data_IF_189161274010
#
_entry.id   IF_189161274010
#
_cell.length_a   1.000
_cell.length_b   1.000
_cell.length_c   1.000
_cell.angle_alpha   90.00
_cell.angle_beta   90.00
_cell.angle_gamma   90.00
#
_symmetry.space_group_name_H-M   'P 1'
#
loop_
_entity.id
_entity.type
_entity.pdbx_description
1 polymer ?
#
# COMPACT_ATOMS: atom_id res chain seq x y z
N UNK A 1 -11.33 -0.32 -17.72
CA UNK A 1 -9.62 0.06 -18.31
C UNK A 1 -9.02 -0.79 -18.88
N UNK A 2 -8.25 -0.74 -19.70
CA UNK A 2 -7.39 -1.52 -20.42
C UNK A 2 -6.13 -1.24 -20.35
N UNK A 3 -5.12 -2.59 -19.66
CA UNK A 3 -3.48 -2.83 -19.50
C UNK A 3 -2.91 -1.49 -20.33
N UNK A 4 -3.54 -1.81 -21.79
CA UNK A 4 -2.78 -1.18 -22.49
C UNK A 4 -2.89 0.40 -22.09
N UNK A 5 -4.22 1.43 -22.29
CA UNK A 5 -4.15 2.61 -21.76
C UNK A 5 -3.24 2.73 -20.35
N UNK A 6 -3.79 1.48 -19.37
CA UNK A 6 -2.92 2.28 -17.73
C UNK A 6 -1.57 2.24 -18.37
N UNK A 7 -0.50 1.50 -19.14
CA UNK A 7 0.73 1.64 -19.39
C UNK A 7 1.29 2.99 -20.41
N UNK A 8 -0.01 3.56 -20.81
CA UNK A 8 0.02 4.61 -21.95
C UNK A 8 0.29 5.96 -21.01
N UNK A 9 -1.03 5.99 -19.89
CA UNK A 9 -1.37 7.00 -19.16
C UNK A 9 0.18 6.99 -18.12
N UNK A 10 0.27 6.21 -17.46
CA UNK A 10 1.32 5.66 -16.54
C UNK A 10 2.47 4.60 -16.91
N UNK A 11 3.10 5.02 -17.52
CA UNK A 11 4.68 4.13 -17.92
C UNK A 11 5.73 3.74 -17.20
N UNK A 12 5.49 4.50 -16.11
CA UNK A 12 6.23 4.05 -14.87
C UNK A 12 5.46 4.68 -14.07
N UNK A 13 6.08 3.31 -12.66
CA UNK A 13 4.86 3.79 -11.77
C UNK A 13 5.58 3.44 -9.94
N UNK A 14 6.73 4.61 -9.66
CA UNK A 14 7.72 4.84 -8.39
C UNK A 14 7.11 4.18 -7.43
N UNK A 15 7.69 3.45 -6.63
CA UNK A 15 7.03 3.45 -5.44
C UNK A 15 6.31 4.79 -4.32
N UNK A 16 5.49 5.31 -4.50
CA UNK A 16 5.07 6.46 -3.17
C UNK A 16 6.07 6.43 -1.92
N UNK A 17 6.18 5.59 -1.29
CA UNK A 17 7.16 5.58 -0.46
C UNK A 17 8.77 5.58 -0.43
N UNK A 18 9.56 6.38 0.02
CA UNK A 18 11.13 6.28 -0.05
C UNK A 18 11.48 5.55 0.74
N UNK A 19 12.17 4.91 0.38
CA UNK A 19 13.00 3.71 1.33
C UNK A 19 14.40 3.47 0.96
N UNK A 20 15.26 2.84 1.69
CA UNK A 20 16.84 2.20 1.14
C UNK A 20 16.95 1.00 1.08
N UNK A 21 16.04 -0.08 1.76
CA UNK A 21 16.39 -0.83 1.63
C UNK A 21 14.93 -2.22 1.76
N UNK A 22 14.34 -3.45 1.56
CA UNK A 22 12.93 -3.89 2.09
C UNK A 22 12.94 -4.11 3.70
N UNK A 23 13.66 -3.80 4.25
CA UNK A 23 13.18 -3.25 5.65
C UNK A 23 12.90 -1.89 6.19
N UNK A 24 13.07 -0.79 5.38
CA UNK A 24 12.89 0.09 5.19
C UNK A 24 11.88 0.40 4.89
N UNK A 25 11.34 -0.14 3.73
CA UNK A 25 9.88 -0.12 2.79
C UNK A 25 8.77 -0.85 3.78
N UNK A 26 9.06 -2.08 4.73
CA UNK A 26 8.08 -2.45 5.39
C UNK A 26 8.01 -1.48 6.71
N UNK A 27 8.80 -0.61 7.12
CA UNK A 27 8.52 -0.03 8.12
C UNK A 27 7.73 0.91 7.53
N UNK A 28 8.26 2.04 6.32
CA UNK A 28 7.28 2.78 5.76
C UNK A 28 6.21 2.61 5.81
N UNK A 29 5.80 1.83 4.89
CA UNK A 29 4.23 0.64 4.56
C UNK A 29 3.61 0.80 6.27
N UNK A 30 4.06 -0.13 6.99
CA UNK A 30 3.54 0.08 8.36
C UNK A 30 3.25 1.37 8.95
N UNK A 31 4.06 2.68 8.54
CA UNK A 31 3.91 3.66 9.29
C UNK A 31 2.91 4.25 8.36
N UNK A 32 2.58 4.05 6.81
CA UNK A 32 1.93 4.53 5.99
C UNK A 32 0.22 4.58 6.33
N UNK A 33 -0.32 3.47 7.21
CA UNK A 33 -1.50 2.99 7.65
C UNK A 33 -2.26 4.28 8.39
N UNK A 34 -3.21 4.83 7.76
CA UNK A 34 -3.94 6.27 8.34
C UNK A 34 -3.02 7.30 8.07
N UNK A 35 -2.16 7.42 7.41
CA UNK A 35 -0.97 8.64 7.24
C UNK A 35 -1.28 8.51 5.89
N UNK A 36 -0.48 9.77 5.61
CA UNK A 36 0.14 10.05 3.88
C UNK A 36 0.87 9.52 3.50
N UNK A 37 1.39 8.95 1.88
CA UNK A 37 2.92 9.00 2.03
C UNK A 37 3.64 10.16 1.90
N UNK A 38 3.61 11.46 2.16
CA UNK A 38 4.19 12.73 2.23
C UNK A 38 4.59 12.98 3.56
N UNK A 39 3.82 12.63 4.72
CA UNK A 39 4.09 12.93 5.97
C UNK A 39 5.16 11.47 6.21
N UNK A 40 4.76 10.67 5.85
CA UNK A 40 6.10 9.29 6.37
C UNK A 40 7.31 9.37 5.61
N UNK A 41 7.13 9.67 4.39
CA UNK A 41 8.45 10.57 4.04
C UNK A 41 9.30 11.55 4.60
N UNK A 42 8.68 12.74 4.70
CA UNK A 42 9.21 13.68 5.46
C UNK A 42 9.86 13.39 7.01
N UNK A 43 9.18 12.20 7.76
CA UNK A 43 9.76 12.29 9.11
C UNK A 43 10.66 10.91 8.94
N UNK A 44 10.61 9.88 7.59
CA UNK A 44 11.57 8.92 7.16
C UNK A 44 13.23 9.45 6.47
N UNK A 45 12.67 10.45 6.40
CA UNK A 45 14.24 11.25 5.58
C UNK A 45 15.27 11.98 6.60
N UNK A 46 14.94 11.66 7.38
CA UNK A 46 15.92 11.69 8.57
C UNK A 46 16.42 11.11 9.55
N UNK A 47 15.56 9.81 9.26
CA UNK A 47 15.72 8.44 9.76
C UNK A 47 16.79 7.32 9.78
N UNK A 48 16.39 6.96 8.22
CA UNK A 48 16.73 5.78 7.20
C UNK A 48 18.20 6.06 7.00
N UNK A 49 19.20 7.35 6.91
CA UNK A 49 20.41 7.86 6.56
C UNK A 49 21.18 7.05 7.93
N UNK A 50 20.62 6.97 9.33
CA UNK A 50 21.20 6.45 10.66
C UNK A 50 20.59 5.31 11.11
N UNK A 51 19.37 4.98 10.48
CA UNK A 51 18.58 3.93 10.98
C UNK A 51 17.70 2.82 9.79
N UNK A 52 18.67 2.26 9.48
CA UNK A 52 18.06 1.06 8.07
C UNK A 52 18.20 -0.38 8.52
N UNK A 53 18.57 -0.60 9.57
CA UNK A 53 18.65 -1.69 9.80
C UNK A 53 17.37 -2.42 11.06
N UNK A 54 17.39 -3.83 11.69
CA UNK A 54 16.35 -3.88 12.43
C UNK A 54 16.95 -3.38 13.74
N UNK A 55 18.00 -3.94 13.90
CA UNK A 55 19.28 -3.83 15.28
C UNK A 55 19.16 -2.17 15.53
N UNK A 56 19.07 -1.56 14.96
CA UNK A 56 19.06 -0.17 15.15
C UNK A 56 18.10 0.15 16.11
N UNK A 57 16.46 -0.30 15.31
CA UNK A 57 15.02 0.24 16.23
C UNK A 57 15.42 -0.83 17.31
N UNK A 58 15.80 -1.94 17.43
CA UNK A 58 15.89 -2.30 18.63
C UNK A 58 16.70 -1.75 19.96
N UNK A 59 17.86 -1.17 19.24
CA UNK A 59 18.85 -0.62 20.06
C UNK A 59 18.13 1.36 20.75
N UNK A 60 17.57 1.50 19.53
CA UNK A 60 17.19 2.83 19.92
C UNK A 60 16.01 2.91 21.34
N UNK A 61 15.04 1.73 20.99
CA UNK A 61 14.12 1.36 21.76
C UNK A 61 12.69 1.95 21.34
N UNK A 62 11.50 1.67 22.35
CA UNK A 62 10.25 2.22 21.75
C UNK A 62 10.20 3.77 22.22
N UNK A 63 10.67 4.17 23.31
CA UNK A 63 10.52 5.56 23.61
C UNK A 63 11.22 6.68 22.67
N UNK A 64 12.61 6.38 21.79
CA UNK A 64 13.24 6.79 21.16
C UNK A 64 12.48 6.56 19.89
N UNK A 65 11.98 6.01 19.62
CA UNK A 65 11.56 5.86 17.70
C UNK A 65 9.75 6.43 18.57
N UNK A 66 9.30 6.35 19.25
CA UNK A 66 7.99 7.39 19.64
C UNK A 66 8.20 8.64 19.77
N UNK A 67 9.19 9.10 19.74
CA UNK A 67 9.69 10.66 19.81
C UNK A 67 9.99 10.94 17.99
N UNK A 68 10.84 9.81 17.34
CA UNK A 68 11.37 10.16 16.02
C UNK A 68 9.73 9.94 14.77
N UNK A 69 8.80 9.44 15.43
CA UNK A 69 7.77 9.48 14.68
C UNK A 69 6.66 10.25 15.31
N UNK A 70 6.66 11.13 16.05
CA UNK A 70 5.71 11.56 16.83
C UNK A 70 5.02 12.97 15.77
N UNK A 71 5.14 12.63 14.63
CA UNK A 71 4.60 13.63 13.46
C UNK A 71 3.20 12.55 12.77
N UNK A 72 3.80 11.62 12.75
CA UNK A 72 2.97 9.89 12.32
C UNK A 72 1.62 10.18 13.35
N UNK A 73 0.15 10.06 12.42
CA UNK A 73 -0.86 9.67 13.43
C UNK A 73 -0.65 8.10 14.17
N UNK A 74 -1.46 8.33 15.23
CA UNK A 74 -1.14 6.86 16.27
C UNK A 74 0.07 6.46 16.82
N UNK A 75 1.16 7.59 16.68
CA UNK A 75 2.49 7.20 16.53
C UNK A 75 2.65 6.49 17.67
N UNK A 76 2.23 6.43 18.94
CA UNK A 76 2.49 5.18 20.29
C UNK A 76 2.11 3.18 19.92
N UNK A 77 0.89 3.68 19.06
CA UNK A 77 0.50 2.21 18.56
C UNK A 77 1.91 1.86 17.79
N UNK A 78 2.48 2.73 16.87
CA UNK A 78 3.15 2.37 15.28
C UNK A 78 4.74 2.16 16.27
N UNK A 79 5.45 2.66 16.86
CA UNK A 79 6.58 2.75 17.29
C UNK A 79 6.55 1.84 17.95
N UNK A 80 5.28 1.19 19.11
CA UNK A 80 5.44 -0.42 19.46
C UNK A 80 5.27 -1.59 19.01
N UNK A 81 4.44 -1.23 17.54
CA UNK A 81 4.88 -2.31 16.39
C UNK A 81 6.27 -2.43 15.37
N UNK A 82 6.57 -1.23 15.40
CA UNK A 82 7.98 -1.15 14.85
C UNK A 82 9.14 -1.74 15.73
N UNK A 83 9.20 -1.44 16.92
CA UNK A 83 10.03 -1.96 17.59
C UNK A 83 9.92 -3.37 17.75
N UNK A 84 8.77 -3.54 18.49
CA UNK A 84 8.30 -5.22 18.13
C UNK A 84 8.59 -6.07 17.20
N UNK A 85 8.46 -5.58 16.16
CA UNK A 85 8.48 -5.96 14.26
C UNK A 85 10.20 -6.28 14.09
N UNK A 86 10.44 -5.02 15.00
CA UNK A 86 12.40 -5.14 14.63
C UNK A 86 12.96 -6.33 15.34
N UNK A 87 12.89 -6.66 16.69
CA UNK A 87 12.65 -7.57 17.71
C UNK A 87 12.75 -8.72 17.28
N UNK A 88 11.36 -9.13 16.79
CA UNK A 88 11.28 -10.17 16.09
C UNK A 88 11.95 -10.61 15.00
N UNK A 89 12.38 -9.19 13.95
CA UNK A 89 13.60 -10.09 12.57
C UNK A 89 14.71 -10.60 13.36
N UNK A 90 15.52 -9.67 14.79
CA UNK A 90 16.65 -9.80 15.07
C UNK A 90 16.85 -11.48 15.81
N UNK A 91 15.28 -11.79 16.42
CA UNK A 91 15.38 -13.02 17.28
C UNK A 91 15.24 -14.01 16.18
N UNK A 92 14.01 -14.19 15.45
CA UNK A 92 13.53 -15.41 14.59
C UNK A 92 14.57 -15.52 12.85
N UNK A 93 14.86 -14.11 12.80
CA UNK A 93 15.30 -13.86 11.50
C UNK A 93 16.22 -13.41 11.12
N UNK A 94 17.47 -13.43 11.86
CA UNK A 94 18.66 -12.91 11.85
C UNK A 94 18.76 -11.21 11.24
N UNK A 95 18.09 -10.50 11.28
CA UNK A 95 17.80 -9.36 10.84
C UNK A 95 17.30 -9.11 9.56
N UNK A 96 16.76 -10.43 9.01
CA UNK A 96 16.50 -10.17 7.66
C UNK A 96 14.67 -10.10 7.56
N UNK A 97 14.24 -9.55 6.87
CA UNK A 97 12.97 -9.55 6.17
C UNK A 97 12.44 -11.08 5.59
N UNK A 98 11.56 -11.37 6.26
CA UNK A 98 11.16 -13.00 5.66
C UNK A 98 10.46 -12.97 3.93
N UNK A 99 10.02 -13.45 3.38
CA UNK A 99 9.38 -13.68 1.73
C UNK A 99 8.65 -14.57 1.57
N UNK A 100 8.07 -14.86 2.73
CA UNK A 100 6.49 -15.61 2.02
C UNK A 100 5.92 -14.21 3.07
N UNK A 101 4.21 -14.64 2.54
CA UNK A 101 3.30 -14.17 3.23
C UNK A 101 2.86 -14.69 4.60
N UNK A 102 2.99 -15.82 4.66
CA UNK A 102 2.25 -16.45 6.27
C UNK A 102 3.73 -16.10 7.55
N UNK A 103 5.24 -15.31 7.12
CA UNK A 103 5.97 -15.10 7.99
C UNK A 103 6.06 -13.63 8.26
N UNK A 104 5.31 -12.90 7.15
CA UNK A 104 5.22 -11.66 6.97
C UNK A 104 4.09 -11.15 7.89
N UNK A 105 3.10 -11.72 7.81
CA UNK A 105 1.62 -11.48 8.20
C UNK A 105 1.98 -11.63 9.98
N UNK A 106 2.86 -12.91 10.50
CA UNK A 106 3.10 -12.84 11.99
C UNK A 106 3.73 -11.42 12.61
N UNK A 107 4.45 -10.83 11.83
CA UNK A 107 5.19 -9.84 11.96
C UNK A 107 4.10 -8.32 12.98
N UNK A 108 4.32 -8.13 14.19
CA UNK A 108 3.83 -7.86 14.49
C UNK A 108 3.71 -6.37 13.99
N UNK A 109 2.06 -5.63 13.86
CA UNK A 109 1.23 -4.75 12.94
C UNK A 109 1.53 -4.85 11.28
N UNK A 110 2.11 -5.89 11.10
CA UNK A 110 1.62 -6.53 9.44
C UNK A 110 0.65 -7.43 9.31
N UNK A 111 -0.32 -6.75 8.42
CA UNK A 111 -1.22 -7.30 7.93
C UNK A 111 -1.32 -7.88 6.74
N UNK A 112 -2.45 -7.91 5.61
CA UNK A 112 -2.14 -9.24 4.55
C UNK A 112 -1.72 -7.98 3.75
N UNK A 113 -2.52 -6.58 3.80
CA UNK A 113 -2.10 -5.45 2.68
C UNK A 113 -0.54 -5.18 3.08
N UNK A 114 -0.33 -5.15 3.89
CA UNK A 114 1.59 -4.73 4.12
C UNK A 114 2.21 -5.48 3.53
N UNK A 115 1.74 -6.92 3.88
CA UNK A 115 2.67 -8.17 3.57
C UNK A 115 2.56 -8.42 1.59
N UNK A 116 1.53 -7.96 1.44
CA UNK A 116 1.44 -7.90 -0.34
C UNK A 116 1.82 -6.78 -0.86
N UNK A 117 2.13 -5.48 -0.20
CA UNK A 117 2.79 -4.11 -0.73
C UNK A 117 4.59 -4.55 -0.32
N UNK A 118 5.03 -5.50 0.60
CA UNK A 118 6.46 -5.55 0.52
C UNK A 118 6.91 -7.02 -0.74
N UNK A 119 5.72 -7.59 -0.46
CA UNK A 119 5.89 -9.25 -1.39
C UNK A 119 6.25 -8.05 -2.84
N UNK A 120 5.15 -7.58 -3.06
CA UNK A 120 5.20 -6.73 -4.50
C UNK A 120 6.36 -6.06 -5.10
N UNK A 121 6.50 -5.32 -3.84
CA UNK A 121 7.61 -4.16 -4.30
C UNK A 121 8.80 -4.28 -3.76
N UNK A 122 8.66 -4.98 -2.92
CA UNK A 122 10.15 -5.20 -2.22
C UNK A 122 10.94 -6.39 -2.56
N UNK A 123 9.99 -7.88 -2.96
CA UNK A 123 10.77 -9.03 -3.64
C UNK A 123 10.64 -8.82 -5.05
N UNK A 124 9.87 -8.50 -5.86
CA UNK A 124 9.01 -8.38 -6.79
C UNK A 124 8.08 -9.38 -7.10
N UNK A 125 7.88 -10.16 -6.55
CA UNK A 125 6.65 -11.56 -6.34
C UNK A 125 5.20 -10.50 -6.34
N UNK A 126 4.48 -11.45 -7.61
CA UNK A 126 3.29 -10.79 -8.05
C UNK A 126 2.20 -10.95 -6.77
N UNK A 127 1.66 -9.66 -6.70
CA UNK A 127 0.24 -9.31 -5.67
C UNK A 127 0.02 -8.21 -5.93
N UNK A 128 -1.01 -8.28 -5.34
CA UNK A 128 -2.60 -7.30 -6.00
C UNK A 128 -2.81 -6.67 -4.53
N UNK A 129 -2.39 -5.86 -3.85
CA UNK A 129 -2.58 -4.92 -2.76
C UNK A 129 -3.80 -3.99 -3.03
N UNK A 130 -5.19 -4.37 -2.30
CA UNK A 130 -6.24 -3.64 -2.41
C UNK A 130 -5.79 -2.73 -1.64
N UNK A 131 -6.07 -1.37 -1.47
CA UNK A 131 -6.34 -0.15 -0.73
C UNK A 131 -7.08 0.70 -1.11
N UNK A 132 -7.88 1.43 -0.28
CA UNK A 132 -9.25 2.40 -0.55
C UNK A 132 -9.25 3.28 -2.08
N UNK A 133 -8.44 3.21 -2.76
CA UNK A 133 -8.30 3.45 -3.97
C UNK A 133 -8.58 2.75 -4.94
N UNK A 134 -8.49 1.20 -5.57
CA UNK A 134 -8.30 0.03 -5.72
C UNK A 134 -9.35 -0.39 -5.11
N UNK A 135 -10.26 -0.18 -3.95
CA UNK A 135 -11.36 -0.92 -3.71
C UNK A 135 -12.48 -0.17 -4.21
N UNK A 136 -12.08 1.36 -4.12
CA UNK A 136 -13.07 2.23 -4.70
C UNK A 136 -13.61 2.18 -6.26
N UNK A 137 -11.95 2.29 -6.46
CA UNK A 137 -12.14 2.42 -8.42
C UNK A 137 -12.62 1.10 -8.74
N UNK A 138 -12.29 -0.37 -8.82
CA UNK A 138 -12.85 -1.45 -9.45
C UNK A 138 -14.25 -1.50 -9.29
N UNK A 139 -15.11 -1.05 -7.69
CA UNK A 139 -16.27 -0.76 -7.86
C UNK A 139 -17.21 -0.10 -9.24
N UNK A 140 -16.72 1.40 -8.97
CA UNK A 140 -16.94 2.48 -9.86
C UNK A 140 -16.62 1.50 -11.30
N UNK A 141 -16.11 0.66 -11.89
CA UNK A 141 -15.98 0.49 -13.03
C UNK A 141 -16.09 -0.90 -13.29
N UNK A 142 -16.99 -1.08 -12.40
CA UNK A 142 -17.66 -2.90 -12.29
C UNK A 142 -16.90 -3.89 -12.49
N UNK A 143 -15.59 -3.83 -11.86
CA UNK A 143 -14.55 -5.20 -11.70
C UNK A 143 -14.53 -5.66 -10.44
N UNK A 144 -15.33 -5.27 -9.73
CA UNK A 144 -15.67 -6.18 -8.22
C UNK A 144 -17.36 -5.56 -7.86
N UNK A 145 -17.67 -6.50 -7.43
CA UNK A 145 -19.43 -5.81 -6.39
C UNK A 145 -19.03 -5.33 -5.38
N UNK A 146 -18.14 -5.20 -4.58
CA UNK A 146 -17.18 -4.18 -3.81
C UNK A 146 -17.60 -4.69 -2.49
N UNK A 147 -18.15 -6.60 -2.23
CA UNK A 147 -18.65 -6.79 -0.98
C UNK A 147 -17.70 -6.55 0.50
N UNK A 148 -16.32 -6.60 -0.12
CA UNK A 148 -15.06 -6.40 0.66
C UNK A 148 -13.72 -6.57 -0.04
N UNK A 149 -12.50 -5.94 1.20
CA UNK A 149 -11.17 -5.94 0.15
C UNK A 149 -10.57 -7.70 -0.55
N UNK A 150 -11.21 -8.26 0.25
CA UNK A 150 -11.11 -10.00 -0.20
C UNK A 150 -11.39 -10.10 -1.56
N UNK A 151 -12.73 -9.77 -1.44
CA UNK A 151 -13.59 -10.29 -2.76
C UNK A 151 -12.84 -9.27 -3.62
N UNK A 152 -12.61 -8.09 -3.47
CA UNK A 152 -12.24 -6.92 -4.99
C UNK A 152 -10.60 -7.58 -5.24
N UNK A 153 -9.42 -7.94 -4.33
CA UNK A 153 -8.57 -9.13 -4.83
C UNK A 153 -8.23 -10.03 -5.45
N UNK A 154 -9.48 -10.94 -5.22
CA UNK A 154 -9.77 -11.98 -5.76
C UNK A 154 -9.89 -11.79 -7.47
N UNK A 155 -11.41 -10.84 -7.83
CA UNK A 155 -11.60 -10.36 -8.72
C UNK A 155 -10.79 -10.18 -9.57
N UNK A 156 -10.12 -8.87 -9.02
CA UNK A 156 -8.98 -8.59 -10.12
C UNK A 156 -8.05 -8.95 -10.56
N UNK A 157 -7.44 -10.18 -9.47
CA UNK A 157 -6.58 -11.36 -9.64
C UNK A 157 -7.03 -12.14 -10.72
N UNK A 158 -8.18 -12.73 -11.11
CA UNK A 158 -9.28 -12.78 -11.95
C UNK A 158 -9.21 -12.61 -13.35
N UNK A 159 -9.44 -11.03 -12.85
CA UNK A 159 -9.24 -10.16 -14.72
C UNK A 159 -8.27 -10.35 -14.80
N UNK A 160 -6.93 -9.85 -14.79
CA UNK A 160 -5.65 -9.69 -14.97
C UNK A 160 -4.64 -10.57 -14.90
N UNK A 161 -3.91 -10.72 -15.70
CA UNK A 161 -2.95 -11.38 -15.73
C UNK A 161 -1.86 -11.11 -14.98
N UNK A 162 -1.17 -12.45 -14.21
CA UNK A 162 -0.24 -12.18 -12.76
C UNK A 162 0.62 -11.23 -13.09
N UNK A 163 1.48 -11.17 -14.13
CA UNK A 163 2.54 -10.49 -15.19
C UNK A 163 2.50 -8.96 -14.36
N UNK A 164 1.22 -8.30 -14.71
CA UNK A 164 0.62 -7.09 -14.49
C UNK A 164 0.26 -6.80 -13.53
N UNK A 165 0.36 -7.40 -12.11
CA UNK A 165 -0.50 -7.10 -11.18
C UNK A 165 0.46 -6.41 -10.57
N UNK A 166 1.89 -5.95 -9.83
CA UNK A 166 2.40 -4.98 -9.24
C UNK A 166 2.57 -3.58 -10.16
N UNK A 167 2.19 -3.42 -11.44
CA UNK A 167 2.61 -2.33 -11.87
C UNK A 167 0.78 -1.76 -12.04
N UNK A 168 0.25 -2.59 -12.17
CA UNK A 168 -1.00 -2.30 -12.45
C UNK A 168 -1.90 -1.62 -10.95
N UNK A 169 -1.42 -2.48 -10.22
CA UNK A 169 -2.35 -1.75 -8.54
C UNK A 169 -1.55 -0.30 -8.40
N UNK A 170 -0.07 0.05 -8.48
CA UNK A 170 -0.26 1.21 -8.49
C UNK A 170 -0.39 1.85 -9.77
N UNK A 171 -0.79 1.94 -10.55
CA UNK A 171 -1.38 2.86 -12.27
C UNK A 171 -2.34 2.88 -11.31
N UNK A 172 -3.75 1.71 -10.67
CA UNK A 172 -5.28 2.22 -10.39
C UNK A 172 -4.96 3.21 -9.23
N UNK A 173 -4.12 2.99 -8.35
CA UNK A 173 -3.74 4.41 -7.12
C UNK A 173 -3.52 4.92 -7.51
N UNK A 174 -2.61 5.82 -8.73
CA UNK A 174 -2.12 7.14 -9.30
C UNK A 174 -3.52 7.75 -10.01
N UNK A 175 -4.26 6.97 -11.08
CA UNK A 175 -5.78 7.15 -11.28
C UNK A 175 -6.16 7.77 -10.20
N UNK A 176 -6.55 6.92 -9.93
CA UNK A 176 -7.54 7.10 -8.29
C UNK A 176 -7.54 8.39 -7.10
N UNK A 177 -5.62 8.84 -7.60
CA UNK A 177 -5.57 10.58 -6.53
C UNK A 177 -5.79 11.63 -7.42
N UNK A 178 -5.47 11.37 -9.15
CA UNK A 178 -5.88 12.77 -10.15
C UNK A 178 -6.93 12.77 -10.66
N UNK A 179 -7.71 12.03 -11.02
CA UNK A 179 -8.71 11.66 -11.97
C UNK A 179 -10.01 11.20 -11.49
N UNK A 180 -10.23 10.30 -10.50
CA UNK A 180 -11.06 9.52 -10.22
C UNK A 180 -11.20 9.61 -8.86
N UNK A 181 -10.81 11.36 -8.30
CA UNK A 181 -11.10 11.65 -6.75
C UNK A 181 -12.49 10.79 -5.96
N UNK A 182 -12.35 10.47 -4.80
CA UNK A 182 -13.34 9.83 -3.77
C UNK A 182 -14.51 10.93 -3.74
N UNK A 183 -14.31 12.20 -4.28
CA UNK A 183 -15.36 13.20 -3.50
C UNK A 183 -15.90 14.52 -4.58
N UNK A 184 -14.88 13.75 -5.93
CA UNK A 184 -15.34 14.69 -7.42
C UNK A 184 -15.75 13.70 -8.40
N UNK A 185 -15.14 13.03 -8.90
CA UNK A 185 -15.71 11.98 -9.57
C UNK A 185 -17.16 10.92 -9.26
N UNK A 186 -17.63 10.23 -8.63
CA UNK A 186 -18.66 9.36 -8.18
C UNK A 186 -18.75 8.70 -9.13
N UNK A 187 -17.97 7.98 -10.05
CA UNK A 187 -18.18 7.01 -11.07
C UNK A 187 -18.70 7.82 -12.38
N UNK A 188 -18.75 9.11 -12.08
CA UNK A 188 -19.43 9.74 -13.51
C UNK A 188 -18.69 10.60 -14.46
N UNK A 189 -17.38 11.21 -13.82
CA UNK A 189 -16.95 12.49 -14.60
C UNK A 189 -15.62 12.14 -15.25
N UNK A 190 -14.63 11.06 -14.31
CA UNK A 190 -13.65 10.78 -15.30
C UNK A 190 -13.43 9.83 -16.10
N UNK A 191 -12.63 10.13 -17.22
CA UNK A 191 -12.47 9.45 -18.78
C UNK A 191 -12.75 7.82 -18.92
N UNK A 192 -12.21 7.12 -17.39
CA UNK A 192 -12.42 5.85 -17.41
C UNK A 192 -13.85 5.23 -17.01
N UNK A 193 -14.85 5.97 -16.33
CA UNK A 193 -15.82 5.84 -15.86
C UNK A 193 -17.03 5.99 -16.54
N UNK A 194 -16.76 7.26 -17.69
CA UNK A 194 -17.77 7.59 -18.72
C UNK A 194 -17.40 6.57 -20.00
N UNK A 195 -16.10 6.05 -20.08
CA UNK A 195 -15.75 4.66 -20.98
C UNK A 195 -16.76 3.63 -20.70
N UNK A 196 -16.53 3.35 -19.57
CA UNK A 196 -16.83 2.06 -18.70
C UNK A 196 -18.29 2.03 -18.84
N UNK A 197 -19.34 3.26 -18.26
CA UNK A 197 -20.19 3.23 -17.88
C UNK A 197 -20.89 4.62 -18.56
N UNK A 198 -21.16 4.82 -19.95
CA UNK A 198 -21.45 6.25 -20.98
C UNK A 198 -22.80 6.65 -20.64
N UNK A 199 -23.73 5.52 -19.87
CA UNK A 199 -25.28 5.82 -20.16
C UNK A 199 -25.07 6.24 -18.28
N UNK A 200 -24.71 6.18 -17.60
CA UNK A 200 -24.55 6.48 -15.77
C UNK A 200 -24.21 8.41 -16.05
N UNK A 201 -25.26 8.54 -15.06
CA UNK A 201 -25.93 9.73 -15.16
C UNK A 201 -25.89 10.03 -13.48
N UNK A 202 -26.12 9.14 -13.01
CA UNK A 202 -26.12 9.08 -11.81
C UNK A 202 -24.89 8.79 -10.54
N UNK A 203 -24.64 9.38 -9.45
CA UNK A 203 -23.24 9.31 -8.56
C UNK A 203 -23.43 7.45 -8.30
N UNK A 204 -22.65 6.82 -8.02
CA UNK A 204 -22.57 5.60 -7.26
C UNK A 204 -21.80 5.53 -5.77
N UNK A 205 -22.55 5.17 -5.15
CA UNK A 205 -21.64 5.40 -3.57
C UNK A 205 -21.03 3.54 -3.48
N UNK A 206 -19.90 3.73 -3.21
CA UNK A 206 -19.10 2.47 -3.38
C UNK A 206 -19.21 2.23 -1.25
N UNK A 207 -18.96 0.61 -1.31
CA UNK A 207 -18.28 0.20 -0.23
C UNK A 207 -17.23 0.87 0.33
N UNK A 208 -16.69 0.46 1.32
CA UNK A 208 -15.73 1.26 2.44
C UNK A 208 -14.93 -0.03 2.58
N UNK A 209 -13.55 -0.32 2.51
CA UNK A 209 -12.39 -0.72 2.03
C UNK A 209 -12.46 -1.22 3.68
#
# INVERSE_FOLDING_TARGET
MCIRDSNKTYPTTPIPLKHRNIFTLLISVLLSAQCTDVNVNNVTKNIYPKYNKPEHFVKLGRKKIEKLIRSIGIFRIKAKSVYNLSKTLVEKYNGKVPKTFEELEELPGVGHKTASVVMSQGFGYPAFPIDTHIHRLAQRWGLTNGKNVVQTEEDLKRLFPKRHWNKLHLQIIYYGREYCKARECYGISCKICTSCYPKRKRPIKTKKA
#
